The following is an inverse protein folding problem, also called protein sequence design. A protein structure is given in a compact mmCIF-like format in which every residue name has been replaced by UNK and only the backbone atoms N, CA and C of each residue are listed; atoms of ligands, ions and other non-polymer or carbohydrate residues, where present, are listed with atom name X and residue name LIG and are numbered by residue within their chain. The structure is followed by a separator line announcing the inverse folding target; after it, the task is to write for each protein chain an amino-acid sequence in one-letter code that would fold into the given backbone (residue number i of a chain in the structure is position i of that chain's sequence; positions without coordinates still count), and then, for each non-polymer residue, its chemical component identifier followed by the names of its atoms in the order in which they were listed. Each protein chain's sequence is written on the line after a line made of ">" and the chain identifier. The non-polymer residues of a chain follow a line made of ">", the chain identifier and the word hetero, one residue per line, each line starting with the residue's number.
data_IF_363201973704
#
_entry.id   IF_363201973704
#
_cell.length_a   1.000
_cell.length_b   1.000
_cell.length_c   1.000
_cell.angle_alpha   90.00
_cell.angle_beta   90.00
_cell.angle_gamma   90.00
#
_symmetry.space_group_name_H-M   'P 1'
#
loop_
_entity.id
_entity.type
_entity.pdbx_description
1 polymer ?
#
# COMPACT_ATOMS: atom_id res chain seq x y z
N UNK A 1 1.68 7.30 -4.41
CA UNK A 1 2.10 6.54 -5.42
C UNK A 1 3.49 6.70 -6.14
N UNK A 2 3.72 6.24 -7.49
CA UNK A 2 5.04 6.99 -7.86
C UNK A 2 4.79 7.96 -8.28
N UNK A 3 6.03 9.25 -8.10
CA UNK A 3 6.16 10.37 -8.34
C UNK A 3 5.29 11.40 -7.27
N UNK A 4 4.62 10.39 -6.20
CA UNK A 4 4.00 11.27 -5.46
C UNK A 4 5.41 12.17 -3.92
N UNK A 5 4.40 13.05 -3.91
CA UNK A 5 5.60 13.87 -3.12
C UNK A 5 5.07 13.81 -1.61
N UNK A 6 5.41 13.40 -0.80
CA UNK A 6 4.80 12.97 0.70
C UNK A 6 5.50 14.43 1.82
N UNK A 7 4.50 14.50 2.44
CA UNK A 7 5.24 15.65 3.20
C UNK A 7 5.12 15.34 5.04
N UNK A 8 6.71 14.58 4.99
CA UNK A 8 6.22 13.80 6.25
C UNK A 8 6.51 14.76 7.24
N UNK A 9 5.75 14.58 8.10
CA UNK A 9 5.57 15.60 9.30
C UNK A 9 5.82 14.32 10.59
N UNK A 10 6.23 15.52 12.04
CA UNK A 10 6.44 14.82 13.16
C UNK A 10 5.38 14.06 13.83
N UNK A 11 4.11 14.43 13.44
CA UNK A 11 3.31 13.41 14.24
C UNK A 11 2.88 12.20 13.32
N UNK A 12 3.20 11.91 11.96
CA UNK A 12 3.46 10.88 10.98
C UNK A 12 4.36 9.75 11.93
N UNK A 13 5.96 10.40 11.59
CA UNK A 13 6.35 9.91 12.94
C UNK A 13 6.37 9.82 14.56
N UNK A 14 5.45 9.79 15.12
CA UNK A 14 5.12 9.71 16.34
C UNK A 14 4.04 8.59 16.58
N UNK A 15 3.08 8.72 15.24
CA UNK A 15 2.12 7.75 14.91
C UNK A 15 3.22 6.72 14.51
N UNK A 16 4.11 6.59 13.28
CA UNK A 16 4.93 5.46 13.34
C UNK A 16 5.46 4.69 14.13
N UNK A 17 6.50 5.37 15.18
CA UNK A 17 6.70 4.76 16.12
C UNK A 17 5.46 4.44 17.00
N UNK A 18 4.91 4.29 17.62
CA UNK A 18 3.69 3.52 18.02
C UNK A 18 3.35 2.61 17.24
N UNK A 19 2.84 2.50 16.19
CA UNK A 19 2.39 1.46 15.29
C UNK A 19 3.58 0.41 15.48
N UNK A 20 5.27 0.86 15.60
CA UNK A 20 6.18 -0.18 15.02
C UNK A 20 6.93 -0.87 16.59
N UNK A 21 6.29 0.03 17.70
CA UNK A 21 6.13 -0.55 19.28
C UNK A 21 5.49 -1.62 19.35
N UNK A 22 4.26 -1.49 18.56
CA UNK A 22 2.94 -2.69 18.48
C UNK A 22 3.51 -3.87 17.39
N UNK A 23 4.03 -3.90 16.71
CA UNK A 23 4.61 -4.39 15.49
C UNK A 23 5.68 -5.55 15.80
N UNK A 24 6.73 -4.73 16.69
CA UNK A 24 7.74 -5.60 17.27
C UNK A 24 7.48 -6.44 18.34
N UNK A 25 6.25 -5.83 19.52
CA UNK A 25 5.97 -6.79 20.69
C UNK A 25 5.03 -7.74 20.10
N UNK A 26 4.57 -7.76 19.14
CA UNK A 26 3.42 -8.90 18.59
C UNK A 26 4.42 -9.98 17.67
N UNK A 27 5.34 -9.42 17.22
CA UNK A 27 6.58 -10.06 16.35
C UNK A 27 6.91 -11.42 17.37
N UNK A 28 6.94 -10.77 18.61
CA UNK A 28 7.77 -12.10 19.64
C UNK A 28 7.27 -13.35 19.70
N UNK A 29 5.48 -12.57 19.53
CA UNK A 29 4.63 -14.40 19.41
C UNK A 29 4.51 -15.00 18.05
N UNK A 30 5.06 -14.34 17.37
CA UNK A 30 5.18 -15.20 15.99
C UNK A 30 5.75 -16.05 15.76
N UNK A 31 5.64 -16.67 14.46
CA UNK A 31 6.78 -17.76 14.50
C UNK A 31 7.86 -17.08 13.49
N UNK A 32 9.14 -17.78 13.43
CA UNK A 32 10.77 -17.01 12.65
C UNK A 32 10.53 -16.64 11.63
N UNK A 33 9.36 -17.02 10.68
CA UNK A 33 9.28 -16.78 9.22
C UNK A 33 7.92 -15.69 8.99
N UNK A 34 6.49 -15.15 10.33
CA UNK A 34 5.66 -14.75 9.90
C UNK A 34 5.82 -13.64 8.61
N UNK A 35 4.80 -13.80 7.70
CA UNK A 35 4.41 -12.58 6.74
C UNK A 35 3.37 -11.87 7.40
N UNK A 36 4.16 -10.67 7.80
CA UNK A 36 2.96 -9.49 8.55
C UNK A 36 3.15 -8.50 7.58
N UNK A 37 1.45 -8.75 7.30
CA UNK A 37 0.75 -7.41 6.73
C UNK A 37 0.59 -6.28 7.59
N UNK A 38 0.69 -4.88 7.39
CA UNK A 38 -0.07 -3.72 7.86
C UNK A 38 -1.18 -3.09 6.71
N UNK A 39 -1.97 -3.02 7.43
CA UNK A 39 -2.85 -2.27 6.33
C UNK A 39 -3.21 -0.55 7.30
N UNK A 40 -2.97 0.54 6.41
CA UNK A 40 -4.05 1.74 6.72
C UNK A 40 -4.62 2.13 6.07
N UNK A 41 -5.97 3.04 6.19
CA UNK A 41 -7.32 2.99 5.93
C UNK A 41 -7.23 4.62 6.55
N UNK A 42 -8.10 5.05 5.64
CA UNK A 42 -8.26 6.49 6.38
C UNK A 42 -9.10 7.47 4.76
N UNK A 43 -9.70 8.89 4.71
CA UNK A 43 -10.14 9.73 4.02
C UNK A 43 -8.71 9.68 3.25
N UNK A 44 -9.28 10.66 2.28
CA UNK A 44 -8.27 10.85 1.20
C UNK A 44 -7.34 12.37 2.06
N UNK A 45 -6.60 12.70 1.89
CA UNK A 45 -5.39 13.58 2.33
C UNK A 45 -5.05 13.36 4.26
N UNK A 46 -5.45 12.05 4.37
CA UNK A 46 -5.52 12.04 6.22
C UNK A 46 -3.84 11.40 6.68
N UNK A 47 -3.18 11.61 5.57
CA UNK A 47 -1.75 11.28 6.03
C UNK A 47 -1.42 9.88 6.06
N UNK A 48 -2.38 9.31 5.36
CA UNK A 48 -2.05 7.33 5.32
C UNK A 48 -0.51 7.27 4.44
N UNK A 49 0.13 7.79 3.16
CA UNK A 49 0.88 8.10 2.53
C UNK A 49 2.27 8.34 2.94
N UNK A 50 1.89 8.99 4.00
CA UNK A 50 3.38 9.52 4.79
C UNK A 50 3.36 8.72 5.92
N UNK A 51 2.00 8.39 6.55
CA UNK A 51 2.47 7.29 7.53
C UNK A 51 3.25 5.65 7.33
N UNK A 52 2.49 5.46 6.19
CA UNK A 52 2.98 4.08 5.51
C UNK A 52 4.45 4.68 5.36
N UNK A 53 4.82 5.43 4.73
CA UNK A 53 6.09 5.61 4.51
C UNK A 53 7.31 5.70 5.78
N UNK A 54 6.77 6.64 6.58
CA UNK A 54 7.54 7.28 8.24
C UNK A 54 7.24 5.38 8.66
N UNK A 55 6.73 4.65 8.40
CA UNK A 55 6.15 3.75 9.23
C UNK A 55 7.96 2.19 8.61
N UNK A 56 8.08 2.53 7.35
CA UNK A 56 8.51 1.66 6.52
C UNK A 56 10.24 1.83 6.62
N UNK A 57 10.52 3.42 6.66
CA UNK A 57 11.20 4.07 7.20
C UNK A 57 11.93 3.19 8.61
N UNK A 58 11.44 3.84 9.48
CA UNK A 58 11.98 3.04 10.99
C UNK A 58 11.72 1.71 11.36
N UNK A 59 11.35 0.69 10.58
CA UNK A 59 11.26 -0.87 10.53
C UNK A 59 12.44 -1.31 9.56
N UNK A 60 12.70 -0.61 8.50
CA UNK A 60 13.38 -0.74 8.02
C UNK A 60 14.98 -0.29 9.13
N UNK A 61 14.75 0.53 9.25
CA UNK A 61 16.09 0.34 10.70
C UNK A 61 16.28 -0.75 11.67
N UNK A 62 15.08 -0.79 11.60
CA UNK A 62 14.85 -2.44 12.79
C UNK A 62 15.26 -3.72 12.00
N UNK A 63 16.06 -3.12 10.79
CA UNK A 63 16.57 -4.49 9.73
C UNK A 63 15.44 -5.60 9.38
N UNK A 64 14.17 -4.41 9.49
CA UNK A 64 12.89 -5.53 8.59
C UNK A 64 12.67 -5.11 7.02
N UNK A 65 12.52 -5.93 6.60
CA UNK A 65 12.46 -5.91 4.83
C UNK A 65 11.48 -5.72 4.64
N UNK A 66 11.15 -4.50 4.01
CA UNK A 66 9.21 -4.18 3.90
C UNK A 66 9.35 -3.06 2.05
N UNK A 67 7.90 -3.69 1.84
CA UNK A 67 7.30 -3.15 0.83
C UNK A 67 6.18 -2.21 0.96
N UNK A 68 5.80 -1.19 0.57
CA UNK A 68 4.41 -0.48 1.19
C UNK A 68 4.00 -0.14 -0.91
N UNK A 69 2.68 -0.75 -0.19
CA UNK A 69 1.69 -1.15 -1.82
C UNK A 69 0.65 0.09 -1.19
N UNK A 70 0.30 0.78 -2.62
CA UNK A 70 -1.14 1.70 -2.56
C UNK A 70 -2.20 0.85 -2.82
N UNK A 71 -2.76 0.53 -2.61
CA UNK A 71 -4.28 0.25 -2.95
C UNK A 71 -5.09 0.81 -4.04
N UNK A 72 -4.37 2.17 -4.17
CA UNK A 72 -4.68 3.28 -5.59
C UNK A 72 -4.60 2.84 -6.63
N UNK A 73 -3.18 2.10 -6.54
CA UNK A 73 -2.84 1.26 -8.26
C UNK A 73 -3.55 0.04 -8.33
N UNK A 74 -4.45 -0.92 -7.77
CA UNK A 74 -5.69 -1.98 -7.95
C UNK A 74 -6.99 -1.34 -8.25
N UNK A 75 -7.25 -0.28 -8.58
CA UNK A 75 -8.36 0.13 -9.48
C UNK A 75 -8.54 -0.24 -10.80
N UNK A 76 -9.75 -1.15 -10.78
CA UNK A 76 -9.58 -1.94 -12.09
C UNK A 76 -9.48 -0.43 -13.33
N UNK A 77 -11.03 1.03 -12.83
CA UNK A 77 -10.27 1.72 -13.66
C UNK A 77 -9.12 2.34 -13.37
N UNK A 78 -8.35 3.22 -15.10
CA UNK A 78 -7.12 3.94 -14.40
C UNK A 78 -7.67 5.15 -13.87
N UNK A 79 -7.01 6.23 -13.26
CA UNK A 79 -6.95 7.41 -12.58
C UNK A 79 -7.72 8.08 -13.56
N UNK A 80 -7.13 8.33 -14.84
CA UNK A 80 -7.65 9.39 -15.90
C UNK A 80 -9.14 9.43 -16.33
N UNK A 81 -9.46 8.01 -16.31
CA UNK A 81 -10.95 7.57 -16.81
C UNK A 81 -12.03 7.06 -15.83
N UNK A 82 -10.63 7.31 -14.60
CA UNK A 82 -12.45 7.00 -13.29
C UNK A 82 -13.27 8.17 -12.93
N UNK A 83 -13.04 8.91 -12.98
CA UNK A 83 -13.86 10.26 -12.74
C UNK A 83 -15.22 9.77 -13.85
N UNK A 84 -14.60 10.36 -15.19
CA UNK A 84 -16.08 10.34 -16.54
C UNK A 84 -16.70 8.75 -16.33
N UNK A 85 -15.83 7.15 -15.68
CA UNK A 85 -16.43 6.45 -14.91
C UNK A 85 -17.53 6.46 -14.14
N UNK A 86 -17.39 6.83 -13.17
CA UNK A 86 -18.57 7.33 -12.24
C UNK A 86 -19.74 7.95 -12.70
N UNK A 87 -19.03 9.29 -12.86
CA UNK A 87 -20.33 9.89 -13.65
C UNK A 87 -21.10 9.27 -14.80
N UNK A 88 -20.61 7.95 -15.50
CA UNK A 88 -21.36 7.69 -16.19
C UNK A 88 -22.19 6.13 -15.55
N UNK A 89 -21.60 5.59 -14.19
CA UNK A 89 -22.30 4.95 -13.54
C UNK A 89 -23.20 4.98 -12.40
N UNK A 90 -23.07 6.12 -11.95
CA UNK A 90 -23.47 6.97 -10.71
C UNK A 90 -22.68 6.44 -9.43
N UNK A 91 -22.91 7.18 -8.59
CA UNK A 91 -21.66 7.51 -7.33
C UNK A 91 -21.83 6.23 -6.46
N UNK A 92 -23.49 5.85 -6.59
CA UNK A 92 -23.74 4.41 -5.79
C UNK A 92 -23.39 3.36 -5.95
N UNK A 93 -22.38 2.99 -7.15
CA UNK A 93 -21.50 2.29 -7.53
C UNK A 93 -19.55 2.69 -7.09
N UNK A 94 -19.50 3.39 -6.17
CA UNK A 94 -18.59 4.06 -5.68
C UNK A 94 -18.08 3.12 -4.16
N UNK A 95 -16.69 2.65 -4.16
CA UNK A 95 -16.37 1.90 -2.81
C UNK A 95 -15.57 0.33 -3.39
N UNK A 96 -15.90 -0.57 -3.03
CA UNK A 96 -14.75 -2.03 -2.63
C UNK A 96 -14.86 -2.12 -4.33
N UNK A 97 -16.41 -2.28 -5.14
CA UNK A 97 -16.24 -2.88 -6.16
C UNK A 97 -15.37 -2.06 -6.96
N UNK A 98 -14.69 -1.16 -6.90
CA UNK A 98 -13.96 -0.89 -8.13
C UNK A 98 -12.78 -0.85 -7.78
N UNK A 99 -11.87 -1.77 -6.67
CA UNK A 99 -10.89 -2.28 -6.87
C UNK A 99 -10.72 -3.82 -7.61
N UNK A 100 -10.17 -4.17 -8.09
CA UNK A 100 -8.88 -5.55 -8.73
C UNK A 100 -8.57 -6.19 -7.89
N UNK A 101 -9.74 -6.93 -6.89
CA UNK A 101 -9.74 -7.65 -6.15
C UNK A 101 -8.71 -9.41 -6.37
N UNK A 102 -9.07 -9.66 -7.42
CA UNK A 102 -7.75 -10.57 -8.25
C UNK A 102 -6.63 -10.38 -8.24
N UNK A 103 -6.28 -9.00 -8.57
CA UNK A 103 -4.69 -8.47 -8.05
C UNK A 103 -3.98 -8.68 -6.81
N UNK A 104 -5.28 -8.06 -6.05
CA UNK A 104 -4.59 -7.77 -4.43
C UNK A 104 -4.83 -8.76 -3.93
N UNK A 105 -5.47 -9.59 -4.28
CA UNK A 105 -5.30 -11.08 -3.06
C UNK A 105 -4.43 -12.17 -3.62
N UNK A 106 -4.06 -11.93 -5.56
CA UNK A 106 -2.94 -12.88 -5.50
C UNK A 106 -1.42 -11.88 -4.95
N UNK A 107 -1.34 -11.00 -4.96
CA UNK A 107 -0.03 -9.99 -4.12
C UNK A 107 -0.04 -10.39 -2.78
N UNK A 108 -1.14 -10.50 -1.86
CA UNK A 108 -1.31 -10.88 -0.93
C UNK A 108 -0.07 -12.48 -0.90
N UNK A 109 -0.93 -13.38 -1.54
CA UNK A 109 -1.11 -14.88 -1.59
C UNK A 109 0.60 -15.05 -1.79
N UNK A 110 1.37 -14.01 -3.03
CA UNK A 110 2.58 -14.11 -3.36
C UNK A 110 3.92 -13.47 -2.19
N UNK A 111 3.36 -12.68 -2.03
CA UNK A 111 4.09 -12.25 -0.33
C UNK A 111 4.29 -13.43 0.94
N UNK A 112 2.69 -13.73 0.73
CA UNK A 112 2.91 -14.98 1.82
C UNK A 112 3.53 -16.19 1.57
N UNK A 113 3.58 -16.44 0.09
CA UNK A 113 4.20 -17.93 -0.47
C UNK A 113 5.65 -17.71 -0.78
N UNK A 114 6.50 -16.59 -0.09
CA UNK A 114 7.57 -16.23 -1.15
C UNK A 114 8.27 -16.20 -2.18
N UNK A 115 7.18 -15.71 -3.22
CA UNK A 115 7.21 -15.71 -4.94
C UNK A 115 7.47 -14.31 -5.46
N UNK A 116 8.11 -14.74 -6.23
CA UNK A 116 8.35 -12.87 -7.24
C UNK A 116 6.63 -12.58 -7.66
N UNK A 117 6.74 -11.09 -7.28
CA UNK A 117 5.08 -10.64 -7.92
C UNK A 117 5.11 -9.44 -8.61
N UNK A 118 4.42 -9.89 -9.46
CA UNK A 118 4.30 -8.45 -10.50
C UNK A 118 3.23 -7.11 -9.97
N UNK A 119 3.04 -6.04 -9.38
CA UNK A 119 2.70 -5.17 -9.10
C UNK A 119 2.15 -4.30 -10.03
N UNK A 120 1.17 -3.57 -9.86
CA UNK A 120 0.50 -2.39 -10.87
C UNK A 120 1.01 -1.43 -10.17
N UNK A 121 1.37 -0.42 -11.02
CA UNK A 121 2.13 0.84 -10.22
C UNK A 121 1.91 1.82 -11.40
N UNK A 122 0.88 2.94 -10.78
CA UNK A 122 0.45 4.48 -11.19
C UNK A 122 1.58 5.33 -11.21
N UNK A 123 1.92 5.81 -12.35
CA UNK A 123 2.96 6.49 -12.48
C UNK A 123 2.36 7.85 -12.53
N UNK A 124 2.25 8.59 -11.78
CA UNK A 124 1.90 10.47 -12.32
C UNK A 124 2.32 11.21 -12.33
N UNK A 125 3.83 11.35 -13.11
CA UNK A 125 4.69 11.90 -13.70
C UNK A 125 3.97 11.72 -15.54
N UNK A 126 3.61 10.39 -16.00
CA UNK A 126 3.22 9.90 -17.69
C UNK A 126 2.25 9.62 -17.19
N UNK A 127 1.27 10.02 -16.16
CA UNK A 127 -0.34 9.22 -16.17
C UNK A 127 -0.02 7.92 -16.40
N UNK A 128 0.35 7.27 -16.68
CA UNK A 128 0.56 5.83 -17.04
C UNK A 128 0.35 4.43 -16.17
N UNK A 129 -0.16 3.48 -16.38
CA UNK A 129 0.15 2.23 -16.11
C UNK A 129 0.82 1.23 -16.12
N UNK A 130 2.22 1.25 -15.33
CA UNK A 130 3.46 0.16 -15.13
C UNK A 130 3.22 -0.88 -14.55
N UNK A 131 4.48 -1.24 -14.30
CA UNK A 131 3.92 -2.81 -13.74
C UNK A 131 5.56 -2.95 -13.10
N UNK A 132 5.53 -2.91 -11.57
CA UNK A 132 6.89 -3.03 -10.62
C UNK A 132 6.74 -4.20 -10.39
N UNK A 133 7.88 -5.03 -10.75
CA UNK A 133 8.68 -6.31 -10.47
C UNK A 133 9.18 -6.63 -9.38
N UNK A 134 9.19 -7.31 -8.07
CA UNK A 134 9.38 -7.42 -6.90
C UNK A 134 9.54 -8.74 -5.87
N UNK A 135 10.76 -9.22 -5.82
CA UNK A 135 10.76 -10.72 -5.34
C UNK A 135 10.34 -10.41 -3.38
N UNK A 136 9.63 -11.08 -3.27
CA UNK A 136 9.30 -11.55 -1.63
C UNK A 136 10.05 -12.66 -0.95
N UNK A 137 10.69 -13.27 -1.45
CA UNK A 137 11.98 -13.90 -0.96
C UNK A 137 12.45 -14.40 0.38
#
# INVERSE_FOLDING_TARGET
>A
MLGDILLINDMHKKAAKSIRDYVMNDLKIKEKRYRYIISISGESGSGKSELAHALGKILKEDNIRIKVIHTDNYYKIQPLLREEWRRNKGFDQIGLNEYDWVKINKTIRDFKEEQECMIPCIDLIPEQVDKLITDFS
#
